data_IF_755528193836
#
_entry.id   IF_755528193836
#
_cell.length_a   1.000
_cell.length_b   1.000
_cell.length_c   1.000
_cell.angle_alpha   90.00
_cell.angle_beta   90.00
_cell.angle_gamma   90.00
#
_symmetry.space_group_name_H-M   'P 1'
#
loop_
_entity.id
_entity.type
_entity.pdbx_description
1 polymer ?
#
# COMPACT_ATOMS: atom_id res chain seq x y z
N UNK A 1 -0.77 6.38 0.98
CA UNK A 1 -1.08 7.42 -0.49
C UNK A 1 0.01 6.35 -1.57
N UNK A 2 -0.41 6.48 -2.75
CA UNK A 2 0.29 5.92 -4.21
C UNK A 2 -0.42 6.76 -5.16
N UNK A 3 0.59 7.33 -5.49
CA UNK A 3 0.24 8.23 -7.27
C UNK A 3 0.48 7.14 -8.23
N UNK A 4 -0.90 7.07 -8.80
CA UNK A 4 -1.25 5.76 -9.91
C UNK A 4 -1.13 6.45 -11.29
N UNK A 5 -0.77 5.74 -12.31
CA UNK A 5 -0.08 6.06 -13.98
C UNK A 5 -0.94 6.88 -14.39
N UNK A 6 -0.33 8.26 -15.00
CA UNK A 6 -1.09 8.92 -15.70
C UNK A 6 -1.88 8.88 -16.46
N UNK A 7 -3.00 9.97 -16.36
CA UNK A 7 -4.58 9.06 -16.83
C UNK A 7 -4.91 10.17 -18.42
N UNK A 8 -5.30 10.27 -19.62
CA UNK A 8 -5.26 10.94 -20.67
C UNK A 8 -5.60 12.55 -21.21
N UNK A 9 -6.09 12.70 -19.39
CA UNK A 9 -6.24 14.29 -19.36
C UNK A 9 -4.47 14.88 -18.64
N UNK A 10 -3.65 13.95 -18.31
CA UNK A 10 -2.34 14.56 -17.67
C UNK A 10 -2.48 14.15 -16.08
N UNK A 11 -4.15 14.52 -15.75
CA UNK A 11 -3.70 13.50 -14.16
C UNK A 11 -3.60 12.39 -13.66
N UNK A 12 -3.46 12.14 -12.40
CA UNK A 12 -3.10 10.95 -11.87
C UNK A 12 -4.33 10.79 -10.41
N UNK A 13 -4.27 9.19 -10.58
CA UNK A 13 -5.06 9.02 -9.61
C UNK A 13 -4.02 8.70 -8.47
N UNK A 14 -4.68 9.55 -6.54
CA UNK A 14 -3.88 9.40 -5.79
C UNK A 14 -4.77 8.58 -4.82
N UNK A 15 -4.25 7.27 -4.86
CA UNK A 15 -4.87 6.07 -4.01
C UNK A 15 -4.57 6.37 -2.14
N UNK A 16 -5.73 5.86 -1.66
CA UNK A 16 -5.67 6.59 0.20
C UNK A 16 -6.35 5.60 0.74
N UNK A 17 -6.49 4.95 1.73
CA UNK A 17 -6.66 4.39 3.03
C UNK A 17 -6.62 4.62 4.57
N UNK A 18 -7.03 4.79 5.00
CA UNK A 18 -6.82 4.55 6.89
C UNK A 18 -6.33 3.47 7.56
N UNK A 19 -5.88 3.99 8.26
CA UNK A 19 -5.07 2.58 8.72
C UNK A 19 -5.89 1.73 9.33
N UNK A 20 -6.90 2.28 10.34
CA UNK A 20 -7.50 1.40 10.76
C UNK A 20 -9.32 0.87 9.91
N UNK A 21 -8.38 0.80 8.30
CA UNK A 21 -9.77 0.47 7.39
C UNK A 21 -8.99 -0.83 6.33
N UNK A 22 -10.24 -1.68 5.77
CA UNK A 22 -9.49 -2.34 4.85
C UNK A 22 -10.06 -1.70 3.50
N UNK A 23 -10.62 -1.03 3.30
CA UNK A 23 -11.19 0.08 1.96
C UNK A 23 -9.92 1.01 1.30
N UNK A 24 -9.98 1.17 -0.07
CA UNK A 24 -9.25 2.19 -0.80
C UNK A 24 -9.73 3.32 -1.25
N UNK A 25 -9.84 4.22 -1.17
CA UNK A 25 -10.08 5.30 -2.42
C UNK A 25 -9.50 5.53 -2.92
N UNK A 26 -9.62 6.42 -4.09
CA UNK A 26 -9.10 7.57 -5.04
C UNK A 26 -9.78 8.53 -5.47
N UNK A 27 -8.93 8.95 -5.89
CA UNK A 27 -9.14 10.82 -6.32
C UNK A 27 -8.08 11.42 -7.22
N UNK A 28 -8.52 11.81 -8.01
CA UNK A 28 -7.43 12.50 -9.30
C UNK A 28 -6.79 14.05 -8.43
N UNK A 29 -5.46 13.86 -8.75
CA UNK A 29 -4.56 14.78 -8.26
C UNK A 29 -5.00 16.37 -8.18
N UNK A 30 -5.55 16.67 -9.29
CA UNK A 30 -5.91 18.01 -9.79
C UNK A 30 -7.15 18.42 -9.00
N UNK A 31 -7.75 17.40 -8.40
CA UNK A 31 -8.63 17.74 -6.83
C UNK A 31 -8.08 18.72 -6.20
N UNK A 32 -6.73 17.37 -5.52
CA UNK A 32 -5.94 17.93 -4.63
C UNK A 32 -4.86 19.32 -4.71
N UNK A 33 -4.91 19.60 -5.63
CA UNK A 33 -4.00 20.95 -6.35
C UNK A 33 -4.73 22.05 -7.14
N UNK A 34 -6.13 22.11 -6.69
CA UNK A 34 -6.96 23.03 -6.44
C UNK A 34 -7.95 23.65 -5.47
N UNK A 35 -7.23 24.19 -4.81
CA UNK A 35 -7.60 24.70 -3.36
C UNK A 35 -9.28 25.13 -3.13
N UNK A 36 -9.18 26.23 -4.25
CA UNK A 36 -10.83 26.15 -4.29
C UNK A 36 -12.10 25.56 -4.86
N UNK A 37 -11.61 24.28 -5.57
CA UNK A 37 -12.13 23.50 -5.61
C UNK A 37 -12.61 23.14 -5.01
N UNK A 38 -11.55 22.50 -4.41
CA UNK A 38 -11.13 21.30 -2.97
C UNK A 38 -12.07 21.34 -1.54
N UNK A 39 -12.29 22.73 -1.51
CA UNK A 39 -13.10 23.11 -0.78
C UNK A 39 -14.56 23.73 -1.04
N UNK A 40 -14.35 23.17 -1.72
CA UNK A 40 -15.87 23.23 -2.50
C UNK A 40 -17.25 22.31 -2.30
N UNK A 41 -17.96 22.09 -1.79
CA UNK A 41 -19.13 21.00 -1.80
C UNK A 41 -19.31 19.54 -2.87
N UNK A 42 -18.49 20.34 -3.95
CA UNK A 42 -18.70 19.46 -4.98
C UNK A 42 -17.43 18.54 -4.95
N UNK A 43 -16.05 18.79 -4.02
CA UNK A 43 -15.32 17.95 -4.29
C UNK A 43 -15.66 16.66 -3.56
N UNK A 44 -16.20 16.48 -2.96
CA UNK A 44 -16.97 15.44 -2.09
C UNK A 44 -17.17 14.58 -2.79
N UNK A 45 -17.35 14.16 -3.92
CA UNK A 45 -17.97 13.49 -4.85
C UNK A 45 -16.84 12.93 -5.89
N UNK A 46 -15.62 13.68 -6.09
CA UNK A 46 -14.29 13.44 -6.28
C UNK A 46 -13.65 12.03 -5.80
N UNK A 47 -13.61 11.88 -4.66
CA UNK A 47 -13.27 10.95 -3.86
C UNK A 47 -14.38 9.20 -4.24
N UNK A 48 -13.50 8.64 -5.12
CA UNK A 48 -14.66 7.14 -5.00
C UNK A 48 -13.84 6.03 -4.29
N UNK A 49 -14.47 5.42 -3.29
CA UNK A 49 -14.22 4.34 -2.97
C UNK A 49 -14.32 3.40 -4.34
N UNK A 50 -12.87 2.34 -3.80
CA UNK A 50 -12.75 1.65 -5.07
C UNK A 50 -13.35 0.32 -4.94
N UNK A 51 -12.91 -0.67 -3.35
CA UNK A 51 -13.57 -1.60 -2.71
C UNK A 51 -12.70 -1.78 -1.50
N UNK A 52 -12.61 -3.32 -1.17
CA UNK A 52 -12.04 -4.00 0.05
C UNK A 52 -11.27 -4.86 -0.10
N UNK A 53 -10.09 -5.05 0.50
CA UNK A 53 -8.69 -6.32 0.66
C UNK A 53 -9.48 -6.96 1.11
N UNK A 54 -10.75 -7.37 1.92
CA UNK A 54 -11.62 -8.16 3.16
C UNK A 54 -10.56 -8.09 4.65
N UNK A 55 -11.13 -9.23 5.14
CA UNK A 55 -10.70 -9.15 6.88
C UNK A 55 -9.03 -9.23 7.12
N UNK A 56 -9.04 -8.03 8.15
CA UNK A 56 -7.64 -8.22 8.26
C UNK A 56 -6.24 -7.44 7.60
N UNK A 57 -6.91 -6.66 6.39
CA UNK A 57 -5.82 -6.64 5.75
C UNK A 57 -5.93 -4.59 6.07
N UNK A 58 -5.68 -4.33 6.80
CA UNK A 58 -5.54 -3.50 7.37
C UNK A 58 -3.61 -2.41 6.95
N UNK A 59 -3.84 -1.75 6.74
CA UNK A 59 -2.32 -0.73 6.44
C UNK A 59 -1.87 0.40 6.36
N UNK A 60 -0.60 0.65 6.83
CA UNK A 60 0.24 1.59 7.08
C UNK A 60 0.64 2.60 5.81
N UNK A 61 0.91 1.63 4.83
CA UNK A 61 1.53 2.36 3.70
C UNK A 61 1.66 1.51 2.64
N UNK A 62 1.54 2.14 1.51
CA UNK A 62 1.67 1.51 0.01
C UNK A 62 2.47 2.26 -1.24
N UNK A 63 2.42 1.79 -2.11
CA UNK A 63 3.37 2.65 -3.53
C UNK A 63 3.09 1.74 -3.99
N UNK A 64 3.07 2.66 -5.42
CA UNK A 64 2.83 2.06 -6.60
C UNK A 64 4.22 2.08 -7.38
N UNK A 65 4.24 0.58 -8.14
CA UNK A 65 4.95 1.05 -8.86
C UNK A 65 5.10 0.90 -10.82
N UNK A 66 5.22 2.23 -11.44
CA UNK A 66 5.49 2.16 -12.48
C UNK A 66 5.52 1.38 -13.58
N UNK A 67 6.50 0.15 -13.02
CA UNK A 67 7.22 -0.60 -14.31
C UNK A 67 6.46 -2.55 -14.33
N UNK A 68 4.92 -2.19 -13.17
CA UNK A 68 4.81 -3.48 -12.85
C UNK A 68 2.93 -2.85 -13.43
N UNK A 69 2.25 -1.71 -12.89
CA UNK A 69 1.26 -1.04 -12.67
C UNK A 69 1.04 -1.88 -11.18
N UNK A 70 1.39 -2.36 -10.28
CA UNK A 70 0.98 -2.66 -9.10
C UNK A 70 1.43 -2.37 -7.91
N UNK A 71 0.19 -1.67 -6.95
CA UNK A 71 0.60 -1.25 -5.81
C UNK A 71 1.10 -2.42 -5.05
N UNK A 72 2.10 -1.95 -3.94
CA UNK A 72 2.44 -2.59 -2.96
C UNK A 72 2.07 -1.92 -1.92
N UNK A 73 1.42 -2.94 -1.03
CA UNK A 73 0.78 -2.18 0.50
C UNK A 73 1.17 -3.30 2.14
N UNK A 74 1.44 -2.48 2.83
CA UNK A 74 2.00 -3.12 3.94
C UNK A 74 0.21 -3.99 4.87
N UNK A 75 0.91 -4.87 5.48
CA UNK A 75 -0.82 -5.75 6.23
C UNK A 75 -0.38 -6.24 7.47
N UNK A 76 -0.37 -5.04 8.44
CA UNK A 76 -0.01 -5.46 10.02
C UNK A 76 -0.62 -6.43 10.47
N UNK A 77 -1.89 -6.37 10.52
CA UNK A 77 -2.33 -7.84 10.92
C UNK A 77 -2.27 -9.18 10.55
N UNK A 78 -1.55 -9.40 9.22
CA UNK A 78 -1.41 -10.56 8.62
C UNK A 78 0.87 -10.73 8.82
N UNK A 79 1.38 -10.09 9.17
CA UNK A 79 2.94 -9.63 9.07
C UNK A 79 2.97 -10.10 7.86
N UNK A 80 2.57 -9.18 6.83
CA UNK A 80 2.84 -9.66 5.51
C UNK A 80 2.92 -8.09 4.87
N UNK A 81 3.22 -8.48 3.14
CA UNK A 81 3.16 -7.16 2.78
C UNK A 81 2.08 -7.81 1.00
N UNK A 82 1.52 -6.82 0.80
CA UNK A 82 0.62 -7.36 -0.23
C UNK A 82 0.47 -6.77 -1.32
N UNK A 83 -0.07 -7.27 -2.31
CA UNK A 83 -0.22 -6.64 -3.74
C UNK A 83 -1.28 -6.69 -4.10
N UNK A 84 -1.32 -5.16 -5.36
CA UNK A 84 -2.64 -5.08 -6.23
C UNK A 84 -2.53 -4.85 -7.44
N UNK A 85 -3.13 -5.85 -8.37
CA UNK A 85 -2.67 -4.81 -10.11
C UNK A 85 -3.83 -4.05 -10.06
N UNK A 86 -3.08 -2.41 -10.57
CA UNK A 86 -4.57 -1.40 -10.86
C UNK A 86 -4.97 -1.52 -11.53
N UNK A 87 -4.50 -2.48 -12.83
CA UNK A 87 -6.04 -3.06 -14.29
C UNK A 87 -6.94 -3.85 -13.23
N UNK A 88 -7.00 -4.24 -12.18
CA UNK A 88 -7.88 -5.15 -11.93
C UNK A 88 -9.07 -4.91 -10.99
N UNK A 89 -10.32 -5.23 -11.06
CA UNK A 89 -11.10 -4.66 -9.88
C UNK A 89 -10.54 -5.05 -8.29
N UNK A 90 -10.53 -4.06 -7.17
CA UNK A 90 -10.27 -3.31 -6.02
C UNK A 90 -11.25 -4.41 -5.06
N UNK A 91 -10.92 -5.76 -5.12
CA UNK A 91 -11.71 -6.81 -4.48
C UNK A 91 -10.94 -7.90 -3.63
N UNK A 92 -11.42 -8.83 -2.60
CA UNK A 92 -10.51 -9.45 -2.54
C UNK A 92 -9.35 -10.57 -3.13
N UNK A 93 -10.58 -10.96 -3.98
CA UNK A 93 -10.04 -11.96 -5.12
C UNK A 93 -8.80 -11.76 -5.87
N UNK A 94 -8.55 -10.21 -5.96
CA UNK A 94 -7.63 -9.90 -6.39
C UNK A 94 -6.05 -9.24 -5.99
N UNK A 95 -6.61 -9.64 -4.66
CA UNK A 95 -5.58 -8.88 -4.05
C UNK A 95 -4.29 -10.35 -3.60
N UNK A 96 -3.17 -9.97 -3.78
CA UNK A 96 -1.63 -10.49 -3.52
C UNK A 96 -1.04 -10.69 -2.38
N UNK A 97 -0.33 -11.92 -1.59
CA UNK A 97 0.58 -12.01 -0.69
C UNK A 97 1.73 -12.00 -1.59
N UNK A 98 3.07 -11.05 -1.17
CA UNK A 98 4.10 -11.43 -1.83
C UNK A 98 5.38 -11.96 -1.13
N UNK A 99 4.98 -11.29 0.33
CA UNK A 99 5.60 -12.12 1.51
C UNK A 99 4.70 -12.21 2.77
N UNK A 100 5.13 -12.87 3.76
CA UNK A 100 4.48 -12.93 4.94
C UNK A 100 5.80 -14.06 6.14
N UNK A 101 5.66 -13.24 7.51
CA UNK A 101 6.88 -13.90 8.48
C UNK A 101 6.36 -12.98 9.66
N UNK A 102 6.03 -13.77 10.60
CA UNK A 102 5.83 -13.22 11.90
C UNK A 102 6.48 -12.90 12.95
N UNK A 103 7.92 -12.66 12.54
CA UNK A 103 9.18 -12.18 12.99
C UNK A 103 9.87 -11.13 11.88
N UNK A 104 9.72 -11.49 10.70
CA UNK A 104 10.46 -10.31 9.92
C UNK A 104 9.50 -9.04 10.03
N UNK A 105 8.24 -9.34 9.61
CA UNK A 105 7.08 -8.17 9.24
C UNK A 105 5.75 -8.56 10.55
N UNK A 106 6.56 -8.11 11.91
CA UNK A 106 5.47 -8.13 12.98
C UNK A 106 4.83 -6.36 13.03
N UNK A 107 5.51 -5.61 12.56
CA UNK A 107 4.77 -4.59 12.09
C UNK A 107 5.56 -3.63 10.91
N UNK A 108 5.16 -4.21 9.67
CA UNK A 108 5.30 -3.14 8.51
C UNK A 108 5.06 -1.62 8.17
N UNK A 109 5.93 -1.13 8.36
CA UNK A 109 6.02 0.10 8.64
C UNK A 109 5.66 0.98 7.55
N UNK A 110 6.53 1.17 6.58
CA UNK A 110 6.58 1.52 5.56
C UNK A 110 6.79 0.80 4.53
N UNK A 111 7.00 1.47 2.90
CA UNK A 111 7.44 0.57 1.84
C UNK A 111 7.28 1.96 0.71
N UNK A 112 8.46 1.28 -0.38
CA UNK A 112 8.95 2.51 -1.09
C UNK A 112 9.81 1.93 -2.31
N UNK A 113 9.02 1.62 -3.70
CA UNK A 113 9.98 1.00 -5.00
C UNK A 113 10.66 2.49 -5.62
N UNK A 114 11.89 1.96 -5.66
CA UNK A 114 12.67 2.83 -6.24
C UNK A 114 12.53 2.40 -7.69
N UNK A 115 13.33 3.43 -8.73
CA UNK A 115 13.39 3.46 -9.96
C UNK A 115 14.11 2.09 -10.86
N UNK A 116 14.75 1.04 -9.98
CA UNK A 116 15.48 0.12 -10.52
C UNK A 116 14.11 -0.91 -10.33
N UNK A 117 12.72 -0.63 -9.74
CA UNK A 117 12.17 -2.10 -9.22
C UNK A 117 12.38 -2.72 -8.31
N UNK A 118 13.27 -2.32 -7.40
CA UNK A 118 13.60 -2.73 -6.03
C UNK A 118 11.97 -1.86 -4.93
N UNK A 119 11.56 -3.32 -4.25
CA UNK A 119 10.33 -2.91 -2.98
C UNK A 119 11.54 -3.10 -1.94
N UNK A 120 11.28 -1.62 -1.00
CA UNK A 120 12.08 -1.61 0.08
C UNK A 120 11.07 -1.52 1.19
N UNK A 121 10.75 -2.69 2.45
CA UNK A 121 9.94 -2.32 3.35
C UNK A 121 10.88 -2.17 4.77
N UNK A 122 10.80 -1.01 5.41
CA UNK A 122 10.52 -0.89 6.76
C UNK A 122 10.14 -1.89 7.23
N UNK A 123 10.50 -2.55 8.47
CA UNK A 123 9.47 -3.29 9.77
C UNK A 123 10.11 -3.57 11.02
N UNK A 124 9.30 -2.65 12.11
CA UNK A 124 9.81 -2.60 13.20
C UNK A 124 8.67 -3.42 14.20
N UNK A 125 8.73 -3.27 15.54
CA UNK A 125 7.99 -3.85 16.69
C UNK A 125 7.34 -2.65 17.29
N UNK A 126 6.46 -2.03 16.88
CA UNK A 126 5.89 -0.78 17.06
C UNK A 126 4.74 -1.39 18.30
N UNK A 127 4.14 -2.24 18.05
CA UNK A 127 2.92 -3.15 18.86
C UNK A 127 3.63 -2.97 20.24
N UNK A 128 4.90 -4.25 20.28
CA UNK A 128 5.37 -4.37 21.53
C UNK A 128 6.15 -3.03 22.08
N UNK A 129 6.57 -2.30 21.30
CA UNK A 129 7.26 -0.72 22.11
C UNK A 129 6.12 0.22 22.58
N UNK A 130 4.61 -0.01 22.56
CA UNK A 130 3.94 0.20 22.67
C UNK A 130 2.90 -0.20 23.62
N UNK A 131 3.31 -1.40 24.05
CA UNK A 131 2.40 -2.17 24.90
C UNK A 131 3.59 -3.14 25.88
N UNK A 132 4.54 -3.10 25.59
CA UNK A 132 6.01 -3.40 26.64
C UNK A 132 7.17 -2.71 26.21
N UNK A 133 8.40 -3.46 26.44
CA UNK A 133 9.15 -3.51 26.50
C UNK A 133 9.72 -3.64 24.80
N UNK A 134 11.04 -3.28 24.10
CA UNK A 134 11.95 -3.54 23.72
C UNK A 134 12.91 -4.64 23.81
N UNK A 135 13.35 -5.77 23.47
CA UNK A 135 14.15 -6.13 23.97
C UNK A 135 15.71 -5.95 23.41
N UNK A 136 16.42 -5.51 23.98
CA UNK A 136 17.58 -4.90 22.90
C UNK A 136 18.31 -5.98 22.59
N UNK A 137 18.71 -7.65 22.73
CA UNK A 137 18.99 -8.28 22.08
C UNK A 137 18.80 -9.11 20.74
N UNK A 138 17.23 -8.61 20.83
CA UNK A 138 16.60 -8.65 19.43
C UNK A 138 16.69 -8.17 18.14
N UNK A 139 16.21 -8.47 16.73
CA UNK A 139 16.48 -7.41 15.71
C UNK A 139 14.98 -6.60 15.31
N UNK A 140 14.79 -5.19 16.56
CA UNK A 140 13.59 -4.90 16.66
C UNK A 140 13.43 -3.98 15.05
N UNK A 141 14.42 -3.54 14.19
CA UNK A 141 14.43 -2.84 12.92
C UNK A 141 14.47 -3.73 12.09
N UNK A 142 14.23 -3.98 10.80
CA UNK A 142 14.52 -4.56 9.62
C UNK A 142 14.46 -3.51 8.17
N UNK A 143 15.24 -3.56 7.89
CA UNK A 143 15.14 -3.22 5.84
C UNK A 143 15.02 -4.16 5.22
N UNK A 144 14.05 -4.76 4.69
CA UNK A 144 13.63 -5.55 3.78
C UNK A 144 13.88 -4.82 2.32
N UNK A 145 13.93 -6.46 1.23
CA UNK A 145 14.00 -5.46 -0.35
C UNK A 145 13.70 -6.90 -1.26
N UNK A 146 13.19 -6.71 -2.10
CA UNK A 146 13.06 -7.20 -2.87
C UNK A 146 12.88 -7.12 -4.13
N UNK A 147 12.75 -7.62 -5.56
CA UNK A 147 12.63 -7.36 -7.14
C UNK A 147 11.25 -7.53 -7.03
N UNK A 148 10.42 -6.42 -7.52
CA UNK A 148 8.98 -6.38 -7.70
C UNK A 148 8.59 -7.72 -8.75
N UNK A 149 9.20 -7.38 -9.78
CA UNK A 149 8.61 -8.54 -10.82
C UNK A 149 8.80 -10.00 -10.70
N UNK A 150 9.91 -10.17 -9.47
CA UNK A 150 9.82 -11.44 -9.13
C UNK A 150 8.91 -11.74 -8.19
N UNK A 151 8.29 -11.06 -7.28
CA UNK A 151 7.57 -11.13 -6.22
C UNK A 151 6.52 -11.47 -6.66
N UNK A 152 5.84 -10.86 -7.54
CA UNK A 152 4.69 -11.01 -8.34
C UNK A 152 3.92 -12.15 -8.65
N UNK A 153 5.29 -12.88 -9.50
CA UNK A 153 5.02 -14.15 -10.22
C UNK A 153 4.38 -15.18 -9.28
N UNK A 154 3.39 -15.29 -10.38
CA UNK A 154 2.33 -16.73 -9.93
C UNK A 154 0.92 -16.13 -8.35
N UNK A 155 1.30 -14.63 -8.64
CA UNK A 155 0.37 -14.08 -7.76
C UNK A 155 -0.67 -13.47 -8.33
N UNK A 156 -2.11 -12.74 -7.99
CA UNK A 156 -3.19 -12.37 -8.45
C UNK A 156 -2.64 -10.94 -8.93
N UNK A 157 -1.63 -10.59 -8.68
CA UNK A 157 -0.86 -9.38 -9.30
C UNK A 157 -0.08 -9.27 -10.22
N UNK A 158 0.49 -10.45 -10.41
CA UNK A 158 0.98 -10.73 -11.57
C UNK A 158 0.36 -10.25 -13.44
N UNK A 159 0.66 -9.30 -13.97
CA UNK A 159 0.15 -8.88 -14.99
C UNK A 159 -0.27 -9.83 -16.18
#
# INVERSE_FOLDING_TARGET
MAVGKPLPDGSRLVYFHALSSTKEFAVPNKVLQNETYSTGSDAYYEYKLLGDRGQNSQSTAEFYDPSTEVIFYTQVNRDAIGCWNTNKPFNPDNQGLVDSDSEALVFPNDLKVDPSGTLWVLSDRMPAFIYKQLDPQQHNFRILRANTKQIIQGTPCDP
#
